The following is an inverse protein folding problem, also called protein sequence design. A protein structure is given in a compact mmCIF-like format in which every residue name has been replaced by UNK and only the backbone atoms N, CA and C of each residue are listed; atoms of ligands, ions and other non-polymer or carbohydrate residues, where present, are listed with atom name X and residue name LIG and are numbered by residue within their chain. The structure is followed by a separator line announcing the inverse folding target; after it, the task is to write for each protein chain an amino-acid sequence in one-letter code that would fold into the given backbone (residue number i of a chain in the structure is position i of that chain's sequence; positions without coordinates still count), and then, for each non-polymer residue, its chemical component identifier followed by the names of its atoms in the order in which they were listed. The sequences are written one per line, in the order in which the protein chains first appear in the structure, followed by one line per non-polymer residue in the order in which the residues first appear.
data_IF_516830757509
#
_entry.id   IF_516830757509
#
_cell.length_a   1.000
_cell.length_b   1.000
_cell.length_c   1.000
_cell.angle_alpha   90.00
_cell.angle_beta   90.00
_cell.angle_gamma   90.00
#
_symmetry.space_group_name_H-M   'P 1'
#
loop_
_entity.id
_entity.type
_entity.pdbx_description
1 polymer ?
#
# COMPACT_ATOMS: atom_id res chain seq x y z
N UNK A 1 10.21 0.88 -9.74
CA UNK A 1 10.09 1.90 -9.62
C UNK A 1 9.59 2.25 -8.74
N UNK A 2 9.90 3.49 -8.07
CA UNK A 2 8.80 4.45 -6.94
C UNK A 2 8.13 4.96 -8.14
N UNK A 3 7.00 5.88 -7.80
CA UNK A 3 6.25 6.59 -8.36
C UNK A 3 5.78 7.30 -7.60
N UNK A 4 5.05 8.94 -7.52
CA UNK A 4 3.83 9.72 -6.93
C UNK A 4 2.84 8.94 -7.09
N UNK A 5 2.12 8.69 -6.26
CA UNK A 5 0.69 8.22 -6.28
C UNK A 5 -0.65 9.42 -6.50
N UNK A 6 0.18 10.60 -5.71
CA UNK A 6 -0.97 11.79 -5.05
C UNK A 6 -0.18 12.44 -5.71
N UNK A 7 0.45 12.74 -6.79
CA UNK A 7 0.29 13.83 -7.97
C UNK A 7 -0.55 13.62 -9.28
N UNK A 8 -0.83 14.70 -9.66
CA UNK A 8 -1.96 14.82 -10.77
C UNK A 8 -1.57 13.87 -12.30
N UNK A 9 -0.09 13.93 -12.70
CA UNK A 9 1.10 13.63 -13.05
C UNK A 9 1.53 12.08 -13.20
N UNK A 10 1.54 11.33 -12.04
CA UNK A 10 1.74 10.03 -11.82
C UNK A 10 2.99 10.53 -12.26
N UNK A 11 3.95 10.89 -11.66
CA UNK A 11 5.70 11.35 -11.63
C UNK A 11 6.02 10.10 -11.45
N UNK A 12 7.52 9.77 -11.86
CA UNK A 12 8.39 8.90 -11.49
C UNK A 12 9.42 9.20 -10.25
N UNK A 13 9.90 8.69 -9.47
CA UNK A 13 11.18 9.18 -8.62
C UNK A 13 12.16 8.91 -8.40
N UNK A 14 12.12 6.94 -8.34
CA UNK A 14 12.99 6.51 -8.04
C UNK A 14 13.17 4.96 -9.40
N UNK A 15 13.85 5.01 -10.21
CA UNK A 15 14.32 4.22 -11.01
C UNK A 15 15.38 2.74 -10.28
N UNK A 16 15.07 1.89 -9.81
CA UNK A 16 16.04 0.87 -9.47
C UNK A 16 15.61 -0.29 -10.16
N UNK A 17 17.16 -0.74 -11.49
CA UNK A 17 16.66 -1.75 -11.98
C UNK A 17 17.28 -2.89 -11.20
N UNK A 18 16.92 -4.33 -11.58
CA UNK A 18 17.32 -5.03 -11.05
C UNK A 18 17.86 -6.83 -11.87
N UNK A 19 18.24 -7.39 -11.49
CA UNK A 19 18.47 -8.46 -12.47
C UNK A 19 17.39 -9.36 -12.15
N UNK A 20 16.61 -9.75 -13.12
CA UNK A 20 15.02 -10.37 -13.08
C UNK A 20 15.31 -11.82 -12.41
N UNK A 21 16.38 -12.61 -11.67
CA UNK A 21 16.58 -13.58 -10.53
C UNK A 21 15.74 -12.50 -9.20
N UNK A 22 15.91 -11.41 -9.32
CA UNK A 22 15.53 -10.66 -8.11
C UNK A 22 14.35 -10.67 -7.82
N UNK A 23 13.52 -10.95 -6.94
CA UNK A 23 11.81 -11.24 -6.79
C UNK A 23 12.23 -9.42 -5.79
N UNK A 24 10.87 -8.83 -6.62
CA UNK A 24 10.16 -7.33 -6.47
C UNK A 24 10.61 -6.31 -4.94
N UNK A 25 9.91 -7.98 -4.03
CA UNK A 25 9.83 -7.46 -2.71
C UNK A 25 11.16 -7.66 -2.47
N UNK A 26 12.23 -7.97 -2.17
CA UNK A 26 13.76 -7.76 -2.11
C UNK A 26 14.21 -6.35 -2.51
N UNK A 27 14.02 -6.12 -3.89
CA UNK A 27 14.33 -4.60 -4.71
C UNK A 27 13.00 -3.75 -3.90
N UNK A 28 12.25 -3.83 -3.71
CA UNK A 28 11.95 -2.84 -2.91
C UNK A 28 12.66 -2.51 -1.63
N UNK A 29 12.90 -3.23 -0.27
CA UNK A 29 13.60 -2.67 0.46
C UNK A 29 14.80 -1.64 0.19
N UNK A 30 15.71 -2.55 -0.88
CA UNK A 30 16.80 -2.17 -1.14
C UNK A 30 16.42 -0.07 -1.97
N UNK A 31 15.05 0.00 -2.52
CA UNK A 31 15.15 1.44 -3.52
C UNK A 31 14.09 1.74 -2.51
N UNK A 32 13.68 1.58 -1.29
CA UNK A 32 13.00 2.61 -0.08
C UNK A 32 14.43 3.28 0.80
N UNK A 33 15.25 2.45 1.59
CA UNK A 33 16.17 3.13 1.90
C UNK A 33 17.25 4.11 1.17
N UNK A 34 17.42 3.55 -0.20
CA UNK A 34 18.07 4.29 -1.28
C UNK A 34 17.42 5.21 -1.32
N UNK A 35 16.22 5.69 -1.30
CA UNK A 35 14.91 6.72 -1.88
C UNK A 35 14.94 7.65 -1.18
N UNK A 36 14.90 7.33 0.36
CA UNK A 36 15.03 8.04 1.81
C UNK A 36 16.36 8.38 1.99
N UNK A 37 17.67 8.04 1.66
CA UNK A 37 18.88 8.45 2.08
C UNK A 37 19.18 9.71 1.14
N UNK A 38 18.44 9.41 -0.48
CA UNK A 38 18.75 10.84 -1.44
C UNK A 38 18.04 11.25 -1.64
N UNK A 39 16.72 11.63 -0.96
CA UNK A 39 15.78 12.50 -1.78
C UNK A 39 14.95 12.90 -0.44
N UNK A 40 15.11 14.65 -0.15
CA UNK A 40 14.44 15.36 0.71
C UNK A 40 12.94 15.83 0.21
N UNK A 41 11.97 15.09 -0.41
CA UNK A 41 10.95 15.17 -0.72
C UNK A 41 10.18 15.33 -0.39
N UNK A 42 10.33 15.04 1.01
CA UNK A 42 9.53 15.17 1.85
C UNK A 42 9.63 13.93 2.73
N UNK A 43 7.97 14.00 3.61
CA UNK A 43 8.10 12.73 4.44
C UNK A 43 6.79 11.64 3.87
N UNK A 44 7.29 10.29 3.67
CA UNK A 44 6.29 9.65 3.05
C UNK A 44 5.47 9.15 4.02
N UNK A 45 3.98 10.03 3.87
CA UNK A 45 3.31 9.03 4.30
C UNK A 45 2.54 7.65 4.23
N UNK A 46 2.88 6.91 3.02
CA UNK A 46 2.23 5.94 2.52
C UNK A 46 2.93 5.49 1.46
N UNK A 47 3.00 4.04 1.42
CA UNK A 47 3.03 3.07 0.25
C UNK A 47 2.53 2.47 0.02
N UNK A 48 1.97 2.23 -1.66
CA UNK A 48 1.12 1.33 -1.96
C UNK A 48 2.13 0.51 -3.23
N UNK A 49 1.88 -0.54 -2.72
CA UNK A 49 2.33 -2.23 -2.90
C UNK A 49 1.08 -3.29 -3.39
N UNK A 50 1.55 -4.48 -4.09
CA UNK A 50 0.96 -5.97 -4.45
C UNK A 50 0.82 -6.52 -3.60
N UNK A 51 0.29 -7.75 -3.56
CA UNK A 51 0.07 -8.81 -2.75
C UNK A 51 1.87 -9.42 -3.24
N UNK A 52 2.55 -8.86 -4.24
CA UNK A 52 3.78 -10.05 -4.35
C UNK A 52 4.56 -9.53 -2.68
N UNK A 53 4.68 -8.29 -2.30
CA UNK A 53 5.49 -7.63 -1.40
C UNK A 53 4.62 -7.99 0.27
N UNK A 54 3.76 -8.46 0.25
CA UNK A 54 3.18 -9.23 1.56
C UNK A 54 3.87 -10.45 2.05
N UNK A 55 4.80 -9.63 3.22
CA UNK A 55 5.71 -9.89 3.60
C UNK A 55 5.95 -9.38 5.24
N UNK A 56 5.96 -9.77 6.18
CA UNK A 56 6.29 -9.16 7.89
C UNK A 56 7.22 -8.51 7.58
N UNK A 57 8.41 -8.51 7.21
CA UNK A 57 9.38 -7.83 7.56
C UNK A 57 9.12 -6.42 6.53
N UNK A 58 8.61 -6.46 5.33
CA UNK A 58 8.16 -5.28 4.73
C UNK A 58 7.57 -4.26 5.87
N UNK A 59 6.42 -5.08 6.52
CA UNK A 59 5.50 -4.56 7.60
C UNK A 59 6.43 -3.48 8.43
N UNK A 60 7.29 -4.01 9.11
CA UNK A 60 8.42 -4.08 10.35
C UNK A 60 9.05 -2.96 9.78
N UNK A 61 9.46 -2.98 8.71
CA UNK A 61 10.54 -1.74 7.98
C UNK A 61 9.60 -0.57 7.87
N UNK A 62 8.64 -0.22 7.28
CA UNK A 62 7.57 0.56 7.15
C UNK A 62 7.46 1.03 8.15
N UNK A 63 6.70 0.49 9.12
CA UNK A 63 6.49 0.92 10.38
C UNK A 63 7.59 2.12 11.24
N UNK A 64 8.89 1.27 11.17
CA UNK A 64 9.88 1.61 11.82
C UNK A 64 10.45 2.90 10.52
N UNK A 65 9.97 3.09 9.54
CA UNK A 65 9.90 4.47 8.98
C UNK A 65 9.02 5.31 9.00
N UNK A 66 7.77 5.11 9.80
CA UNK A 66 6.62 5.47 9.75
C UNK A 66 5.86 6.16 8.80
N UNK A 67 5.61 4.65 7.57
CA UNK A 67 4.76 5.03 6.44
C UNK A 67 4.00 4.15 6.98
N UNK A 68 2.59 4.28 6.70
CA UNK A 68 1.69 3.59 6.24
C UNK A 68 1.44 2.78 5.11
N UNK A 69 1.63 1.47 5.18
CA UNK A 69 1.85 0.25 4.12
C UNK A 69 -0.16 0.15 3.75
N UNK A 70 -0.11 0.28 2.39
CA UNK A 70 -1.27 -0.19 1.18
C UNK A 70 -0.93 -1.83 0.89
N UNK A 71 -0.94 -2.81 1.18
CA UNK A 71 -0.22 -3.73 0.91
C UNK A 71 -1.89 -5.01 0.72
N UNK A 72 -2.17 -5.67 -0.78
CA UNK A 72 -3.28 -6.92 -0.54
C UNK A 72 -2.24 -7.57 0.15
N UNK A 73 -3.63 -8.18 0.56
CA UNK A 73 -2.92 -9.88 1.63
C UNK A 73 -2.98 -11.00 0.30
N UNK A 74 -1.50 -11.58 0.56
CA UNK A 74 -1.17 -12.72 -0.67
C UNK A 74 -1.94 -14.46 1.02
N UNK A 75 -3.00 -14.54 0.52
CA UNK A 75 -3.67 -15.39 1.48
C UNK A 75 -3.30 -16.97 0.91
N UNK A 76 -2.34 -17.58 1.46
CA UNK A 76 -1.24 -18.70 1.28
C UNK A 76 -1.92 -19.69 1.90
N UNK A 77 -2.70 -19.06 3.08
CA UNK A 77 -3.49 -20.20 3.99
C UNK A 77 -4.74 -20.27 4.19
N UNK A 78 -5.64 -20.90 4.15
CA UNK A 78 -7.36 -20.75 4.62
C UNK A 78 -7.46 -20.86 6.03
N UNK A 79 -6.30 -21.35 6.55
CA UNK A 79 -6.39 -21.85 7.94
C UNK A 79 -6.37 -20.47 9.28
N UNK A 80 -7.34 -20.38 10.23
CA UNK A 80 -7.45 -19.71 11.10
C UNK A 80 -6.66 -19.50 12.32
N UNK A 81 -5.83 -18.68 12.76
CA UNK A 81 -5.03 -18.27 13.70
C UNK A 81 -5.75 -18.33 15.08
N UNK A 82 -5.20 -19.56 16.19
CA UNK A 82 -5.81 -19.22 17.19
C UNK A 82 -5.05 -18.13 18.35
N UNK A 83 -6.45 -17.59 19.55
CA UNK A 83 -5.76 -16.68 20.11
C UNK A 83 -6.03 -17.13 21.37
N UNK A 84 -5.34 -16.79 22.77
CA UNK A 84 -5.76 -16.93 23.96
C UNK A 84 -6.59 -17.18 24.62
N UNK A 85 -8.05 -16.66 23.48
CA UNK A 85 -9.26 -17.06 24.44
C UNK A 85 -10.17 -17.85 23.01
N UNK A 86 -11.02 -18.51 23.02
CA UNK A 86 -12.17 -19.05 22.40
C UNK A 86 -12.38 -18.57 20.79
N UNK A 87 -12.14 -17.50 21.38
CA UNK A 87 -12.01 -16.18 19.51
C UNK A 87 -10.64 -17.24 18.58
N UNK A 88 -10.88 -17.36 17.83
CA UNK A 88 -10.33 -17.10 16.15
C UNK A 88 -10.17 -15.86 15.41
N UNK A 89 -8.87 -16.06 14.23
CA UNK A 89 -8.49 -14.91 13.56
C UNK A 89 -8.47 -15.40 11.99
N UNK A 90 -9.37 -14.71 11.33
CA UNK A 90 -9.59 -15.15 9.49
C UNK A 90 -7.72 -14.84 9.42
N UNK A 91 -7.68 -16.05 7.82
CA UNK A 91 -6.49 -15.48 7.35
C UNK A 91 -6.44 -13.92 6.80
N UNK A 92 -7.57 -13.15 7.14
CA UNK A 92 -7.82 -11.89 6.76
C UNK A 92 -7.98 -10.78 7.54
N UNK A 93 -6.96 -11.68 8.70
CA UNK A 93 -7.30 -10.72 9.85
C UNK A 93 -8.34 -10.46 10.70
N UNK A 94 -9.16 -10.72 10.22
CA UNK A 94 -11.11 -10.50 11.14
C UNK A 94 -10.90 -11.66 11.95
N UNK A 95 -11.96 -11.22 13.20
CA UNK A 95 -11.36 -12.32 14.11
C UNK A 95 -13.14 -12.73 14.43
N UNK A 96 -13.62 -13.90 15.05
CA UNK A 96 -14.20 -15.58 14.29
C UNK A 96 -15.11 -15.58 15.79
N UNK A 97 -16.28 -14.90 15.62
CA UNK A 97 -16.63 -15.62 17.01
C UNK A 97 -17.01 -17.38 16.85
N UNK A 98 -16.99 -17.86 18.20
CA UNK A 98 -16.78 -19.48 18.32
C UNK A 98 -18.26 -19.95 18.12
N UNK A 99 -19.12 -19.23 17.02
CA UNK A 99 -20.36 -19.93 16.46
C UNK A 99 -20.11 -20.22 14.96
N UNK A 100 -18.82 -19.49 14.69
CA UNK A 100 -18.55 -19.38 13.33
C UNK A 100 -18.50 -18.35 12.52
N UNK A 101 -18.32 -17.28 12.66
CA UNK A 101 -19.06 -15.97 12.34
C UNK A 101 -18.21 -14.82 12.15
N UNK A 102 -17.37 -14.25 11.31
CA UNK A 102 -16.82 -12.87 11.69
C UNK A 102 -17.31 -11.66 11.85
N UNK A 103 -16.80 -11.03 12.81
CA UNK A 103 -17.08 -9.93 13.69
C UNK A 103 -16.95 -9.00 13.24
N UNK A 104 -18.19 -7.87 13.67
CA UNK A 104 -18.10 -6.61 12.91
C UNK A 104 -17.28 -5.65 13.46
N UNK A 105 -16.96 -4.68 12.73
CA UNK A 105 -16.10 -3.58 13.20
C UNK A 105 -16.78 -2.53 14.06
N UNK A 106 -16.21 -2.13 15.63
CA UNK A 106 -17.08 -1.43 15.79
C UNK A 106 -16.23 -0.69 16.60
N UNK A 107 -15.92 0.62 15.26
CA UNK A 107 -14.46 1.34 15.34
C UNK A 107 -13.55 1.36 16.45
N UNK A 108 -12.94 2.45 16.00
CA UNK A 108 -11.02 2.45 16.07
C UNK A 108 -10.74 2.92 17.50
N UNK A 109 -10.26 2.60 18.51
CA UNK A 109 -9.68 3.42 19.93
C UNK A 109 -7.84 4.20 19.40
N UNK A 110 -8.04 5.02 19.50
CA UNK A 110 -6.85 6.24 19.44
C UNK A 110 -5.81 6.14 20.22
N UNK A 111 -6.55 5.81 21.34
CA UNK A 111 -5.82 6.17 22.91
C UNK A 111 -4.83 5.03 22.53
N UNK A 112 -5.47 3.76 23.13
CA UNK A 112 -5.02 2.24 22.89
C UNK A 112 -4.36 1.39 21.36
N UNK A 113 -4.54 2.52 20.47
CA UNK A 113 -4.00 1.61 18.64
C UNK A 113 -4.79 0.62 18.55
N UNK A 114 -6.17 0.80 18.85
CA UNK A 114 -6.84 -0.84 18.90
C UNK A 114 -8.05 -0.73 17.97
N UNK A 115 -8.70 -1.91 17.07
CA UNK A 115 -9.27 -2.35 16.59
C UNK A 115 -10.85 -2.80 17.61
N UNK A 116 -11.72 -2.36 17.48
CA UNK A 116 -13.03 -2.75 18.35
C UNK A 116 -13.43 -3.86 17.54
N UNK A 117 -14.26 -4.87 17.83
CA UNK A 117 -14.69 -5.81 17.54
C UNK A 117 -16.08 -5.61 17.71
N UNK A 118 -17.31 -6.63 17.38
CA UNK A 118 -18.52 -6.87 18.16
C UNK A 118 -19.15 -7.94 17.35
N UNK A 119 -19.67 -8.71 18.05
CA UNK A 119 -20.46 -9.91 17.95
C UNK A 119 -21.45 -9.27 16.37
N UNK A 120 -21.28 -10.41 15.35
CA UNK A 120 -21.97 -10.23 14.24
C UNK A 120 -23.68 -10.02 14.15
N UNK A 121 -24.28 -10.53 15.31
CA UNK A 121 -25.50 -10.93 15.64
C UNK A 121 -26.04 -9.92 16.76
N UNK A 122 -25.06 -8.97 17.47
CA UNK A 122 -25.35 -7.68 17.95
C UNK A 122 -25.90 -6.90 16.69
N UNK A 123 -27.29 -6.66 17.20
CA UNK A 123 -28.01 -5.11 16.37
C UNK A 123 -28.74 -4.25 17.12
N UNK A 124 -27.54 -3.30 17.45
CA UNK A 124 -28.17 -2.25 18.50
C UNK A 124 -27.72 -2.96 19.72
N UNK A 125 -29.10 -2.81 20.29
CA UNK A 125 -29.02 -3.03 21.95
C UNK A 125 -29.53 -4.64 22.38
N UNK A 126 -29.68 -5.32 21.12
CA UNK A 126 -30.25 -6.56 20.89
C UNK A 126 -29.10 -7.46 20.20
N UNK A 127 -29.35 -8.84 21.02
CA UNK A 127 -28.23 -9.81 20.09
C UNK A 127 -29.13 -11.28 20.18
N UNK A 128 -28.99 -11.68 18.87
CA UNK A 128 -30.31 -12.35 18.31
C UNK A 128 -29.13 -13.92 18.23
N UNK A 129 -27.96 -14.29 18.92
CA UNK A 129 -27.22 -15.30 19.14
C UNK A 129 -28.06 -16.45 19.67
N UNK A 130 -28.45 -17.43 19.15
CA UNK A 130 -29.26 -18.70 19.79
C UNK A 130 -28.43 -19.15 21.02
N UNK A 131 -26.81 -19.12 20.72
CA UNK A 131 -25.72 -19.80 21.85
C UNK A 131 -25.22 -18.19 21.92
N UNK A 132 -25.61 -17.40 22.80
CA UNK A 132 -24.59 -16.38 22.80
C UNK A 132 -23.24 -16.90 23.59
N UNK A 133 -22.01 -15.84 23.20
CA UNK A 133 -20.50 -16.39 23.25
C UNK A 133 -20.42 -15.57 24.16
N UNK A 134 -21.55 -14.76 24.94
CA UNK A 134 -21.18 -13.76 26.11
C UNK A 134 -22.60 -12.86 26.25
N UNK A 135 -22.61 -13.00 27.94
CA UNK A 135 -24.02 -12.34 28.76
C UNK A 135 -24.50 -10.95 28.50
N UNK A 136 -22.97 -10.25 27.73
CA UNK A 136 -23.27 -8.77 27.80
C UNK A 136 -24.52 -8.56 26.57
N UNK A 137 -25.04 -6.96 26.83
CA UNK A 137 -26.19 -7.16 26.03
C UNK A 137 -26.04 -6.38 24.62
N UNK A 138 -24.61 -6.21 24.50
CA UNK A 138 -24.34 -5.77 22.95
C UNK A 138 -23.43 -6.64 22.28
N UNK A 139 -23.62 -8.38 22.82
CA UNK A 139 -23.19 -9.71 22.63
C UNK A 139 -21.57 -9.44 23.19
N UNK A 140 -20.37 -10.16 22.39
CA UNK A 140 -18.96 -10.09 23.12
C UNK A 140 -18.74 -9.02 22.28
N UNK A 141 -17.35 -8.42 22.60
CA UNK A 141 -16.35 -7.67 22.14
C UNK A 141 -14.97 -8.35 22.16
N UNK A 142 -14.65 -8.09 20.77
CA UNK A 142 -12.24 -8.68 21.10
C UNK A 142 -11.60 -7.23 20.08
N UNK A 143 -10.55 -7.36 20.91
CA UNK A 143 -9.92 -6.50 20.25
C UNK A 143 -8.47 -6.73 19.50
N UNK A 144 -7.98 -6.08 18.52
CA UNK A 144 -7.07 -6.33 17.65
C UNK A 144 -6.36 -5.13 18.07
N UNK A 145 -4.86 -5.43 18.11
CA UNK A 145 -4.14 -4.58 18.35
C UNK A 145 -2.56 -4.63 17.33
N UNK A 146 -2.11 -3.12 16.64
CA UNK A 146 -1.52 -2.90 15.68
C UNK A 146 -0.34 -3.80 15.87
N UNK A 147 0.33 -3.85 16.74
CA UNK A 147 1.52 -4.10 17.60
C UNK A 147 1.79 -5.84 17.89
N UNK A 148 0.45 -6.66 17.71
CA UNK A 148 0.53 -8.12 17.70
C UNK A 148 0.62 -8.55 16.63
N UNK A 149 0.14 -7.69 15.41
CA UNK A 149 0.46 -8.01 14.11
C UNK A 149 0.34 -7.07 12.90
N UNK A 150 1.66 -6.49 12.73
CA UNK A 150 1.54 -5.12 11.78
C UNK A 150 0.89 -5.36 10.47
N UNK A 151 1.02 -7.19 9.81
CA UNK A 151 0.33 -7.48 8.32
C UNK A 151 -1.16 -7.21 8.16
N UNK A 152 -1.63 -8.25 9.40
CA UNK A 152 -2.85 -8.29 9.59
C UNK A 152 -4.17 -7.02 10.34
N UNK A 153 -3.39 -6.34 11.27
CA UNK A 153 -4.03 -5.39 11.90
C UNK A 153 -3.50 -4.02 11.55
N UNK A 154 -3.69 -3.52 10.09
CA UNK A 154 -3.57 -2.08 9.67
C UNK A 154 -3.99 -1.18 10.67
N UNK A 155 -3.35 0.28 10.21
CA UNK A 155 -4.23 1.39 10.70
C UNK A 155 -5.24 1.30 10.18
N UNK A 156 -5.27 1.62 8.84
CA UNK A 156 -6.33 1.70 8.19
C UNK A 156 -6.98 0.12 7.77
N UNK A 157 -8.18 -0.56 8.10
CA UNK A 157 -8.45 -1.57 7.69
C UNK A 157 -8.87 -1.72 5.90
N UNK A 158 -8.41 -3.29 5.97
CA UNK A 158 -8.23 -3.24 4.32
C UNK A 158 -10.19 -3.51 3.63
N UNK A 159 -10.98 -3.91 4.80
CA UNK A 159 -12.11 -3.48 4.38
C UNK A 159 -12.74 -2.23 4.26
N UNK A 160 -12.05 -1.19 4.82
CA UNK A 160 -12.52 0.07 4.53
C UNK A 160 -12.77 1.16 3.38
N UNK A 161 -13.72 1.78 3.33
CA UNK A 161 -13.89 2.84 2.10
C UNK A 161 -12.24 3.36 1.89
N UNK A 162 -11.91 4.09 2.83
CA UNK A 162 -11.20 4.54 3.03
C UNK A 162 -9.59 4.23 2.16
N UNK A 163 -9.29 2.37 2.52
CA UNK A 163 -8.57 1.25 2.17
C UNK A 163 -8.32 1.75 0.58
N UNK A 164 -9.70 1.47 -0.07
CA UNK A 164 -10.24 1.17 -1.35
C UNK A 164 -9.88 2.61 -2.17
N UNK A 165 -10.24 3.60 -1.58
CA UNK A 165 -10.02 4.85 -2.07
C UNK A 165 -8.61 5.36 -2.12
N UNK A 166 -7.48 5.11 -1.23
CA UNK A 166 -6.17 5.16 -1.57
C UNK A 166 -5.54 3.98 -2.38
N UNK A 167 -5.97 2.98 -1.89
CA UNK A 167 -5.20 1.87 -2.54
C UNK A 167 -5.67 1.65 -4.18
N UNK A 168 -6.70 2.28 -4.77
CA UNK A 168 -7.17 2.59 -6.16
C UNK A 168 -6.04 3.46 -6.59
N UNK A 169 -4.59 4.25 -6.27
CA UNK A 169 -4.08 4.77 -6.81
C UNK A 169 -2.56 4.06 -7.02
N UNK A 170 -2.71 3.07 -6.84
CA UNK A 170 -1.87 1.61 -6.89
C UNK A 170 -1.08 2.00 -8.71
N UNK A 171 -2.74 2.01 -9.23
CA UNK A 171 -2.16 2.27 -10.76
C UNK A 171 -1.86 3.24 -11.47
N UNK A 172 -1.39 4.22 -10.61
CA UNK A 172 -0.05 5.35 -11.05
C UNK A 172 1.34 4.92 -11.08
N UNK A 173 1.94 3.73 -10.56
CA UNK A 173 3.16 3.34 -10.81
C UNK A 173 3.38 2.50 -12.40
N UNK A 174 1.95 1.69 -12.57
CA UNK A 174 1.98 1.38 -14.26
C UNK A 174 1.60 2.04 -15.36
N UNK A 175 0.87 3.70 -15.46
CA UNK A 175 0.99 4.34 -15.73
C UNK A 175 2.18 4.96 -16.46
N UNK A 176 3.20 5.34 -15.44
CA UNK A 176 4.39 6.06 -15.29
C UNK A 176 5.03 4.89 -16.18
N UNK A 177 5.47 3.25 -15.81
CA UNK A 177 6.16 2.31 -16.59
C UNK A 177 6.09 2.85 -17.92
N UNK A 178 4.17 2.40 -18.01
CA UNK A 178 3.80 2.60 -19.88
C UNK A 178 4.35 3.28 -20.41
N UNK A 179 4.06 4.91 -19.81
CA UNK A 179 4.86 6.03 -20.63
C UNK A 179 6.81 5.49 -20.52
N UNK A 180 7.20 4.84 -19.78
CA UNK A 180 9.14 4.73 -20.03
C UNK A 180 9.16 3.79 -21.11
N UNK A 181 8.08 2.28 -21.05
CA UNK A 181 8.75 1.28 -22.12
C UNK A 181 7.87 1.68 -22.95
N UNK A 182 6.61 2.38 -23.21
CA UNK A 182 6.03 2.59 -24.64
C UNK A 182 6.37 3.48 -25.10
N UNK A 183 5.96 4.51 -24.39
CA UNK A 183 6.09 6.11 -24.99
C UNK A 183 7.63 6.67 -25.73
N UNK A 184 8.25 6.64 -24.53
CA UNK A 184 9.69 6.27 -25.15
C UNK A 184 10.92 5.54 -24.97
N UNK A 185 9.89 4.54 -25.54
CA UNK A 185 10.64 3.41 -26.19
C UNK A 185 11.94 2.84 -25.22
N UNK A 186 12.14 2.24 -23.54
CA UNK A 186 12.90 1.99 -22.79
C UNK A 186 13.55 1.26 -23.79
N UNK A 187 12.85 0.30 -23.86
CA UNK A 187 13.38 -1.24 -24.36
C UNK A 187 13.93 -1.05 -25.78
N UNK A 188 14.05 -0.23 -26.89
CA UNK A 188 14.16 0.26 -28.10
C UNK A 188 15.56 0.10 -28.19
N UNK A 189 16.15 0.91 -26.53
CA UNK A 189 17.73 0.85 -26.60
C UNK A 189 18.46 -0.31 -26.49
N UNK A 190 17.89 -1.61 -26.67
CA UNK A 190 18.69 -2.76 -26.76
C UNK A 190 20.25 -2.41 -25.88
N UNK A 191 20.60 -1.60 -24.69
CA UNK A 191 22.01 -1.72 -23.98
C UNK A 191 22.24 -2.79 -23.54
N UNK A 192 23.76 -3.12 -23.68
CA UNK A 192 24.10 -3.75 -22.86
C UNK A 192 24.72 -3.98 -21.28
N UNK A 193 25.12 -2.64 -21.19
CA UNK A 193 25.52 -1.72 -20.38
C UNK A 193 24.55 -1.50 -19.10
N UNK A 194 24.26 -1.81 -17.94
CA UNK A 194 23.07 -1.45 -17.15
C UNK A 194 23.31 0.08 -16.63
N UNK A 195 25.04 1.00 -16.86
CA UNK A 195 24.75 1.94 -16.93
C UNK A 195 24.14 2.91 -18.45
N UNK A 196 24.25 2.29 -19.26
CA UNK A 196 23.31 2.90 -20.28
C UNK A 196 22.11 2.73 -19.67
N UNK A 197 21.97 1.64 -19.67
CA UNK A 197 20.42 1.62 -19.10
C UNK A 197 20.02 3.13 -18.30
N UNK A 198 20.52 2.47 -17.39
CA UNK A 198 20.21 3.95 -16.23
C UNK A 198 20.04 5.27 -16.62
N UNK A 199 20.87 5.91 -17.47
CA UNK A 199 21.25 6.85 -18.56
C UNK A 199 19.77 7.78 -18.78
N UNK A 200 19.67 6.94 -19.99
CA UNK A 200 18.46 6.47 -20.49
C UNK A 200 17.24 6.25 -19.98
N UNK A 201 16.93 5.62 -18.84
CA UNK A 201 15.65 5.35 -17.93
C UNK A 201 15.57 7.16 -16.74
N UNK A 202 16.81 7.50 -16.66
CA UNK A 202 16.85 8.56 -15.85
C UNK A 202 16.49 9.72 -17.08
N UNK A 203 16.83 9.77 -18.19
CA UNK A 203 16.75 10.60 -18.99
C UNK A 203 14.94 10.56 -19.58
N UNK A 204 14.63 9.59 -19.68
CA UNK A 204 13.45 9.45 -20.04
C UNK A 204 12.56 9.75 -18.83
N UNK A 205 12.62 9.74 -17.44
CA UNK A 205 12.23 10.07 -15.93
C UNK A 205 11.72 11.76 -16.29
N UNK A 206 13.56 12.64 -16.87
CA UNK A 206 13.45 13.37 -16.93
C UNK A 206 12.07 14.14 -17.88
N UNK A 207 11.99 13.50 -19.29
CA UNK A 207 11.28 13.86 -20.18
C UNK A 207 9.59 13.52 -19.43
N UNK A 208 9.48 12.79 -18.52
CA UNK A 208 8.03 12.81 -17.80
C UNK A 208 7.69 14.06 -17.04
N UNK A 209 9.10 14.91 -16.67
CA UNK A 209 7.80 15.29 -15.63
C UNK A 209 8.29 16.77 -16.41
N UNK A 210 9.46 16.80 -17.67
CA UNK A 210 9.24 18.09 -18.32
C UNK A 210 7.74 17.90 -19.65
N UNK A 211 7.10 16.69 -19.91
CA UNK A 211 5.60 17.14 -20.29
C UNK A 211 4.65 17.24 -19.17
N UNK A 212 4.91 16.53 -17.98
CA UNK A 212 3.99 17.05 -16.93
C UNK A 212 3.96 18.54 -16.67
N UNK A 213 5.28 19.42 -16.57
CA UNK A 213 5.48 20.37 -16.39
C UNK A 213 4.63 21.47 -17.40
N UNK A 214 4.60 21.03 -18.97
CA UNK A 214 4.71 21.55 -19.97
C UNK A 214 3.03 21.58 -20.01
N UNK A 215 2.37 20.53 -19.75
CA UNK A 215 0.70 20.31 -19.17
C UNK A 215 0.44 21.37 -18.34
N UNK A 216 0.83 21.36 -17.32
CA UNK A 216 0.75 22.18 -16.04
C UNK A 216 0.77 23.54 -16.31
N UNK A 217 1.26 23.78 -17.34
CA UNK A 217 1.76 25.70 -17.51
C UNK A 217 1.37 25.76 -18.87
N UNK A 218 0.81 25.22 -19.98
CA UNK A 218 0.52 25.02 -20.87
C UNK A 218 -0.88 26.34 -21.61
N UNK A 219 -1.11 26.76 -20.69
CA UNK A 219 -1.99 27.91 -20.80
C UNK A 219 -1.38 29.50 -21.08
N UNK A 220 0.02 29.02 -19.84
CA UNK A 220 0.52 30.30 -20.03
C UNK A 220 1.45 29.89 -20.74
N UNK A 221 2.47 29.15 -21.16
CA UNK A 221 3.77 29.04 -22.18
C UNK A 221 3.55 28.56 -23.29
N UNK A 222 3.74 29.81 -24.05
CA UNK A 222 4.20 30.25 -25.48
C UNK A 222 5.63 29.24 -25.57
N UNK A 223 5.66 27.97 -25.98
CA UNK A 223 7.26 27.22 -26.47
C UNK A 223 7.64 27.83 -27.86
N UNK A 224 6.72 28.08 -28.72
CA UNK A 224 7.47 28.51 -29.90
C UNK A 224 7.94 30.25 -29.44
N UNK A 225 7.48 30.86 -28.90
CA UNK A 225 8.28 32.11 -28.45
C UNK A 225 9.39 32.26 -27.62
N UNK A 226 9.63 30.65 -26.68
CA UNK A 226 10.65 30.68 -26.15
C UNK A 226 12.10 29.94 -26.54
N UNK A 227 11.29 28.96 -27.57
CA UNK A 227 12.37 28.35 -27.94
C UNK A 227 12.95 28.84 -29.36
N UNK A 228 12.09 30.09 -29.79
CA UNK A 228 12.41 30.32 -31.15
C UNK A 228 12.23 32.36 -31.10
N UNK A 229 13.13 32.90 -30.11
CA UNK A 229 12.87 33.90 -29.63
C UNK A 229 12.94 34.71 -31.28
#
# INVERSE_FOLDING_TARGET
MLSTSDSHYDLPLYPRLNPASRHDSVSLVASSIEFSQRYTLGTIDKILLDAAHDAEAIYELLDHQNVEPFIDLNVRTKKNFGTESDIQISPMGVPICPIGKEMKPNGFDKSQNRQKWRCPLACGTKNTCSTPCSKAKYGRTFHTFKKDNLRLFTKTPRSSEKWKLVYKRRTSVERSNKREKIDYHLESGRHRSTKIWYIRLYAIMMCQHIDAWYSSQSENLNVQTIIFP
#
